data_IF_925733942225
#
_entry.id   IF_925733942225
#
_cell.length_a   1.000
_cell.length_b   1.000
_cell.length_c   1.000
_cell.angle_alpha   90.00
_cell.angle_beta   90.00
_cell.angle_gamma   90.00
#
_symmetry.space_group_name_H-M   'P 1'
#
loop_
_entity.id
_entity.type
_entity.pdbx_description
1 polymer ?
#
# COMPACT_ATOMS: atom_id res chain seq x y z
N UNK A 1 75.77 -24.82 -27.96
CA UNK A 1 74.21 -23.37 -28.71
C UNK A 1 73.21 -23.76 -27.41
N UNK A 2 73.09 -22.72 -26.38
CA UNK A 2 71.64 -22.39 -25.81
C UNK A 2 70.99 -21.33 -25.93
N UNK A 3 69.83 -21.62 -26.88
CA UNK A 3 69.04 -20.81 -27.37
C UNK A 3 68.42 -19.76 -26.13
N UNK A 4 68.56 -18.76 -25.77
CA UNK A 4 67.61 -18.08 -24.66
C UNK A 4 66.07 -17.46 -25.40
N UNK A 5 65.18 -18.34 -24.83
CA UNK A 5 63.81 -17.17 -25.84
C UNK A 5 63.50 -16.51 -24.43
N UNK A 6 63.41 -15.16 -24.94
CA UNK A 6 62.69 -14.13 -24.40
C UNK A 6 61.47 -13.87 -24.72
N UNK A 7 60.84 -14.18 -23.36
CA UNK A 7 59.64 -14.09 -23.13
C UNK A 7 58.82 -12.51 -22.70
N UNK A 8 58.67 -11.95 -23.57
CA UNK A 8 57.90 -10.57 -23.51
C UNK A 8 56.22 -10.92 -23.07
N UNK A 9 56.53 -10.62 -21.80
CA UNK A 9 55.33 -10.48 -20.81
C UNK A 9 55.21 -9.01 -21.17
N UNK A 10 53.66 -9.06 -22.02
CA UNK A 10 53.23 -7.76 -22.36
C UNK A 10 52.42 -7.35 -20.81
N UNK A 11 53.08 -6.60 -20.26
CA UNK A 11 52.06 -5.93 -18.72
C UNK A 11 51.02 -4.63 -19.93
N UNK A 12 49.42 -5.00 -20.10
CA UNK A 12 48.79 -4.66 -20.11
C UNK A 12 47.90 -3.79 -19.30
N UNK A 13 48.63 -2.57 -18.54
CA UNK A 13 47.96 -1.82 -18.04
C UNK A 13 46.96 -0.85 -18.40
N UNK A 14 45.73 -2.02 -18.23
CA UNK A 14 44.47 -0.97 -17.94
C UNK A 14 44.55 0.00 -17.41
N UNK A 15 45.00 1.23 -17.88
CA UNK A 15 44.13 2.33 -17.62
C UNK A 15 43.07 2.54 -16.89
N UNK A 16 42.63 2.36 -15.70
CA UNK A 16 41.34 2.50 -15.27
C UNK A 16 41.08 4.11 -15.22
N UNK A 17 39.84 4.18 -16.36
CA UNK A 17 39.73 5.28 -16.50
C UNK A 17 38.95 5.96 -15.50
N UNK A 18 39.61 7.41 -14.76
CA UNK A 18 38.65 7.88 -13.87
C UNK A 18 37.74 7.82 -14.64
N UNK A 19 36.42 7.90 -13.57
CA UNK A 19 34.90 8.01 -13.90
C UNK A 19 34.66 8.87 -14.24
N UNK A 20 33.92 9.36 -14.98
CA UNK A 20 33.37 10.81 -15.55
C UNK A 20 31.97 11.08 -14.34
N UNK A 21 32.26 12.34 -13.72
CA UNK A 21 31.13 13.06 -12.87
C UNK A 21 30.27 13.59 -13.87
N UNK A 22 29.06 12.99 -13.08
CA UNK A 22 27.32 13.39 -14.22
C UNK A 22 26.75 13.99 -13.00
N UNK A 23 25.93 14.54 -13.36
CA UNK A 23 24.47 15.14 -13.02
C UNK A 23 22.97 14.58 -13.07
N UNK A 24 22.06 13.71 -13.07
CA UNK A 24 21.39 13.47 -13.79
C UNK A 24 19.78 14.33 -13.39
N UNK A 25 19.33 15.06 -13.86
CA UNK A 25 19.18 14.56 -15.72
C UNK A 25 19.92 15.16 -16.21
N UNK A 26 20.48 15.97 -16.14
CA UNK A 26 21.15 17.99 -16.61
C UNK A 26 22.21 17.03 -17.55
N UNK A 27 23.32 15.94 -17.13
CA UNK A 27 23.90 15.42 -18.13
C UNK A 27 23.97 14.32 -19.03
N UNK A 28 22.80 13.99 -19.30
CA UNK A 28 21.87 13.64 -20.11
C UNK A 28 21.11 13.93 -20.79
N UNK A 29 20.61 15.45 -20.98
CA UNK A 29 19.92 16.29 -21.80
C UNK A 29 20.23 15.85 -23.41
N UNK A 30 21.42 15.63 -23.57
CA UNK A 30 21.35 14.85 -25.46
C UNK A 30 21.80 13.75 -25.47
N UNK A 31 21.05 13.09 -24.70
CA UNK A 31 20.84 11.31 -24.08
C UNK A 31 21.90 10.50 -23.81
N UNK A 32 21.89 9.31 -23.86
CA UNK A 32 22.83 8.11 -23.22
C UNK A 32 24.53 8.01 -23.73
N UNK A 33 24.00 8.06 -25.23
CA UNK A 33 24.78 7.45 -26.06
C UNK A 33 26.24 7.91 -25.68
N UNK A 34 26.76 8.91 -25.72
CA UNK A 34 28.17 9.33 -25.15
C UNK A 34 28.73 8.29 -23.75
N UNK A 35 27.74 8.23 -23.41
CA UNK A 35 27.73 7.57 -21.95
C UNK A 35 28.39 5.98 -21.56
N UNK A 36 27.61 5.38 -22.81
CA UNK A 36 27.42 3.61 -23.29
C UNK A 36 29.53 3.14 -23.34
N UNK A 37 28.88 2.04 -22.74
CA UNK A 37 30.81 1.94 -22.06
C UNK A 37 31.35 2.48 -21.11
N UNK A 38 30.82 3.46 -20.88
CA UNK A 38 31.98 4.50 -19.73
C UNK A 38 31.79 3.90 -18.11
N UNK A 39 32.03 4.49 -17.68
CA UNK A 39 31.79 4.60 -16.01
C UNK A 39 31.59 5.82 -15.65
N UNK A 40 30.56 6.18 -14.67
CA UNK A 40 30.35 7.48 -14.51
C UNK A 40 30.36 7.33 -12.79
N UNK A 41 30.15 8.54 -12.34
CA UNK A 41 30.23 8.42 -10.94
C UNK A 41 29.09 9.98 -10.96
N UNK A 42 27.99 9.25 -10.14
CA UNK A 42 27.02 11.02 -9.89
C UNK A 42 26.96 12.12 -8.68
N UNK A 43 27.66 13.17 -8.81
CA UNK A 43 27.75 13.74 -7.71
C UNK A 43 26.74 14.88 -6.76
N UNK A 44 25.53 13.88 -7.02
CA UNK A 44 23.90 14.08 -6.09
C UNK A 44 23.72 12.84 -5.72
N UNK A 45 23.08 12.83 -4.35
CA UNK A 45 22.67 11.29 -3.79
C UNK A 45 20.79 11.09 -5.31
N UNK A 46 21.19 9.74 -5.01
CA UNK A 46 19.90 9.24 -6.02
C UNK A 46 19.05 8.14 -4.59
N UNK A 47 17.55 8.69 -4.93
CA UNK A 47 16.67 7.74 -4.12
C UNK A 47 16.07 6.61 -4.95
N UNK A 48 16.00 5.49 -3.98
CA UNK A 48 15.53 4.42 -4.18
C UNK A 48 13.67 3.98 -4.11
N UNK A 49 13.31 3.86 -5.98
CA UNK A 49 12.05 4.33 -5.62
C UNK A 49 11.53 2.92 -5.86
N UNK A 50 12.40 1.91 -6.79
CA UNK A 50 11.87 0.52 -6.73
C UNK A 50 13.14 -0.96 -6.50
N UNK A 51 12.46 -2.07 -5.77
CA UNK A 51 13.18 -2.50 -5.66
C UNK A 51 13.10 -4.20 -6.42
N UNK A 52 13.08 -4.40 -6.80
CA UNK A 52 13.50 -6.00 -7.94
C UNK A 52 14.41 -6.65 -7.51
N UNK A 53 14.06 -7.93 -8.37
CA UNK A 53 14.72 -9.31 -8.05
C UNK A 53 16.36 -8.93 -8.27
N UNK A 54 17.12 -8.04 -9.32
CA UNK A 54 17.91 -7.94 -9.86
C UNK A 54 18.52 -6.39 -9.98
N UNK A 55 17.82 -5.90 -9.65
CA UNK A 55 17.88 -4.27 -9.71
C UNK A 55 17.03 -3.46 -9.06
N UNK A 56 17.56 -1.78 -9.07
CA UNK A 56 17.09 -0.81 -8.20
C UNK A 56 16.97 -0.28 -9.43
N UNK A 57 15.79 0.67 -9.27
CA UNK A 57 15.31 1.83 -9.75
C UNK A 57 15.56 3.16 -9.47
N UNK A 58 15.93 3.88 -9.81
CA UNK A 58 16.45 4.97 -9.31
C UNK A 58 16.09 5.94 -9.55
N UNK A 59 16.10 7.41 -9.02
CA UNK A 59 15.74 8.54 -9.38
C UNK A 59 16.36 10.05 -8.40
N UNK A 60 16.03 10.99 -8.86
CA UNK A 60 16.55 12.36 -7.88
C UNK A 60 15.68 12.45 -6.79
N UNK A 61 14.71 12.27 -6.96
CA UNK A 61 13.29 12.03 -5.82
C UNK A 61 11.94 10.68 -6.03
N UNK A 62 11.42 10.72 -4.96
CA UNK A 62 10.52 9.88 -5.14
C UNK A 62 9.67 10.07 -5.97
N UNK A 63 8.69 9.43 -6.82
CA UNK A 63 8.16 9.37 -7.74
C UNK A 63 6.69 8.97 -7.37
N UNK A 64 5.49 9.52 -7.88
CA UNK A 64 3.87 9.66 -7.84
C UNK A 64 3.42 8.94 -8.80
N UNK A 65 2.41 8.44 -8.87
CA UNK A 65 1.39 7.88 -10.23
C UNK A 65 0.86 8.73 -10.64
N UNK A 66 0.81 8.76 -12.05
CA UNK A 66 0.39 9.97 -12.88
C UNK A 66 -1.02 10.91 -12.06
N UNK A 67 -1.98 9.69 -11.81
CA UNK A 67 -3.18 10.14 -10.97
C UNK A 67 -3.61 10.91 -9.86
N UNK A 68 -2.46 10.69 -9.29
CA UNK A 68 -2.58 11.15 -7.39
C UNK A 68 -2.28 12.65 -8.08
N UNK A 69 -2.06 13.48 -9.59
CA UNK A 69 -2.02 14.99 -9.70
C UNK A 69 -2.07 15.50 -10.85
N UNK A 70 -2.87 14.31 -11.81
CA UNK A 70 -3.72 14.63 -12.85
C UNK A 70 -4.92 15.43 -12.97
N UNK A 71 -5.09 16.45 -12.57
CA UNK A 71 -5.93 16.94 -12.48
C UNK A 71 -6.97 17.21 -13.74
N UNK A 72 -8.35 17.22 -13.23
CA UNK A 72 -9.46 16.78 -14.37
C UNK A 72 -9.49 15.40 -15.43
N UNK A 73 -8.86 14.27 -14.49
CA UNK A 73 -8.59 13.24 -15.02
C UNK A 73 -9.92 12.28 -14.90
N UNK A 74 -10.67 13.19 -13.88
CA UNK A 74 -12.37 12.62 -13.24
C UNK A 74 -13.25 12.87 -14.72
N UNK A 75 -12.71 14.11 -15.36
CA UNK A 75 -13.61 14.99 -16.42
C UNK A 75 -13.15 14.17 -17.67
N UNK A 76 -12.13 13.27 -18.09
CA UNK A 76 -11.85 13.06 -19.17
C UNK A 76 -10.66 13.41 -19.73
N UNK A 77 -9.94 14.87 -19.35
CA UNK A 77 -8.50 15.35 -19.49
C UNK A 77 -7.51 14.66 -18.76
N UNK A 78 -7.24 14.00 -19.86
CA UNK A 78 -6.14 12.95 -19.35
C UNK A 78 -4.27 13.75 -20.08
N UNK A 79 -4.41 14.78 -20.21
CA UNK A 79 -3.15 15.65 -20.96
C UNK A 79 -2.16 15.93 -19.59
N UNK A 80 -2.64 16.29 -18.58
CA UNK A 80 -1.34 16.11 -17.36
C UNK A 80 -0.80 14.99 -16.80
N UNK A 81 -1.86 13.62 -17.12
CA UNK A 81 -1.46 12.32 -16.82
C UNK A 81 -0.33 11.88 -17.56
N UNK A 82 -0.66 12.23 -18.88
CA UNK A 82 0.55 11.61 -19.73
C UNK A 82 1.78 12.71 -20.08
N UNK A 83 1.55 14.11 -19.72
CA UNK A 83 2.86 14.68 -19.28
C UNK A 83 3.80 13.97 -17.82
N UNK A 84 3.11 13.85 -16.83
CA UNK A 84 3.56 13.03 -15.79
C UNK A 84 4.37 12.58 -16.08
N UNK A 85 3.27 11.12 -16.85
CA UNK A 85 3.96 9.82 -16.76
C UNK A 85 4.91 9.60 -17.74
N UNK A 86 5.37 10.76 -18.84
CA UNK A 86 6.52 11.01 -19.32
C UNK A 86 7.98 11.37 -18.76
N UNK A 87 7.57 12.35 -18.15
CA UNK A 87 8.09 12.89 -17.03
C UNK A 87 9.27 12.01 -15.75
N UNK A 88 8.02 11.23 -15.04
CA UNK A 88 8.40 9.89 -14.42
C UNK A 88 9.45 9.26 -15.11
N UNK A 89 9.06 8.67 -16.36
CA UNK A 89 10.17 7.53 -17.01
C UNK A 89 11.40 8.46 -17.57
N UNK A 90 11.17 9.57 -17.87
CA UNK A 90 12.41 10.27 -18.33
C UNK A 90 13.51 10.28 -16.98
N UNK A 91 12.76 10.00 -15.86
CA UNK A 91 13.41 10.53 -14.52
C UNK A 91 13.87 8.87 -13.64
N UNK A 92 14.09 8.08 -14.39
CA UNK A 92 14.25 6.41 -14.05
C UNK A 92 15.69 6.10 -14.38
N UNK A 93 16.14 5.91 -13.94
CA UNK A 93 17.77 4.77 -13.92
C UNK A 93 17.70 3.48 -13.33
N UNK A 94 17.60 2.42 -14.25
CA UNK A 94 17.52 1.10 -13.69
C UNK A 94 18.75 0.34 -13.50
N UNK A 95 19.55 0.28 -12.54
CA UNK A 95 20.77 -0.79 -11.74
C UNK A 95 20.67 -1.59 -11.45
N UNK A 96 21.47 -2.68 -12.06
CA UNK A 96 21.70 -3.78 -11.93
C UNK A 96 23.09 -3.86 -10.81
N UNK A 97 23.10 -4.38 -9.70
CA UNK A 97 23.49 -4.63 -8.57
C UNK A 97 23.53 -5.85 -7.31
N UNK A 98 24.71 -6.59 -7.39
CA UNK A 98 24.75 -7.16 -6.23
C UNK A 98 24.25 -6.94 -4.22
N UNK A 99 22.70 -7.13 -4.45
CA UNK A 99 22.20 -6.94 -3.57
C UNK A 99 21.10 -8.17 -2.91
N UNK A 100 21.11 -8.17 -1.46
CA UNK A 100 19.46 -8.74 -0.96
C UNK A 100 18.48 -8.11 -0.70
N UNK A 101 17.22 -8.42 -2.11
CA UNK A 101 16.58 -7.18 -2.24
C UNK A 101 15.85 -6.96 -0.95
N UNK A 102 15.49 -7.95 0.33
CA UNK A 102 14.53 -7.37 1.34
C UNK A 102 15.53 -7.09 2.15
N UNK A 103 16.58 -6.48 1.70
CA UNK A 103 17.83 -5.57 2.74
C UNK A 103 17.29 -3.93 2.34
N UNK A 104 16.75 -3.87 1.04
CA UNK A 104 16.42 -2.42 0.77
C UNK A 104 15.01 -2.12 0.97
N UNK A 105 14.83 -1.07 1.16
CA UNK A 105 13.56 -0.37 1.26
C UNK A 105 13.76 0.73 0.08
N UNK A 106 12.50 0.76 -0.46
CA UNK A 106 12.16 1.84 -0.96
C UNK A 106 12.12 3.14 -0.07
N UNK A 107 12.28 4.59 -0.64
CA UNK A 107 12.53 5.54 0.08
C UNK A 107 13.75 5.86 1.20
N UNK A 108 14.86 4.57 0.50
CA UNK A 108 16.04 5.05 0.78
C UNK A 108 16.89 5.97 -0.19
N UNK A 109 17.93 6.45 0.02
CA UNK A 109 19.03 6.93 -0.77
C UNK A 109 20.59 6.39 -1.00
N UNK A 110 21.00 6.25 -2.21
CA UNK A 110 22.97 6.22 -2.18
C UNK A 110 23.25 7.94 -2.24
N UNK A 111 23.97 7.59 -1.60
CA UNK A 111 24.53 9.00 -1.10
C UNK A 111 25.84 8.87 -2.37
N UNK A 112 26.31 7.98 -3.11
CA UNK A 112 27.43 8.04 -3.56
C UNK A 112 27.11 6.88 -4.81
N UNK A 113 26.91 7.01 -6.04
CA UNK A 113 26.80 5.62 -6.47
C UNK A 113 28.02 6.29 -7.77
N UNK A 114 29.22 4.77 -8.17
CA UNK A 114 29.91 4.98 -8.78
C UNK A 114 29.12 3.26 -10.29
N UNK A 115 28.88 3.14 -11.48
CA UNK A 115 28.47 2.50 -12.19
C UNK A 115 29.11 2.56 -13.82
N UNK A 116 29.07 1.21 -14.59
CA UNK A 116 29.15 1.01 -15.93
C UNK A 116 27.26 1.57 -16.79
N UNK A 117 27.55 2.46 -17.58
CA UNK A 117 26.42 2.44 -18.32
C UNK A 117 26.72 1.79 -19.62
N UNK A 118 25.73 0.33 -19.42
CA UNK A 118 25.11 -0.32 -20.43
C UNK A 118 24.21 -0.45 -21.33
N UNK A 119 23.09 0.91 -21.40
CA UNK A 119 22.41 1.35 -22.39
C UNK A 119 22.24 2.82 -21.42
N UNK A 120 20.49 3.05 -22.68
CA UNK A 120 19.86 4.38 -22.35
C UNK A 120 19.41 4.25 -20.57
N UNK A 121 19.43 4.45 -19.77
CA UNK A 121 19.32 4.54 -17.96
C UNK A 121 19.35 3.44 -17.69
N UNK A 122 20.30 2.46 -18.29
CA UNK A 122 20.64 1.36 -17.67
C UNK A 122 22.19 1.19 -17.30
N UNK A 123 21.82 1.08 -15.55
CA UNK A 123 23.31 0.84 -15.24
C UNK A 123 24.19 -0.44 -14.64
N UNK A 124 25.58 -0.77 -14.66
CA UNK A 124 25.91 -2.12 -13.56
C UNK A 124 27.04 -1.95 -12.43
N UNK A 125 26.66 -2.15 -11.52
CA UNK A 125 27.84 -2.25 -10.56
C UNK A 125 28.17 -3.24 -10.41
N UNK A 126 29.47 -3.53 -9.80
CA UNK A 126 29.57 -4.98 -9.04
C UNK A 126 30.39 -4.76 -7.10
N UNK A 127 29.90 -3.65 -6.87
CA UNK A 127 30.00 -3.40 -5.79
C UNK A 127 28.15 -3.35 -5.26
N UNK A 128 28.27 -3.37 -3.94
CA UNK A 128 27.06 -3.26 -3.52
C UNK A 128 27.11 -1.85 -2.81
N UNK A 129 25.79 -0.96 -3.00
CA UNK A 129 25.97 0.47 -2.94
C UNK A 129 25.92 0.86 -1.36
N UNK A 130 25.79 1.73 -1.02
CA UNK A 130 25.89 2.39 0.36
C UNK A 130 24.48 2.98 0.31
N UNK A 131 23.78 2.39 1.24
CA UNK A 131 22.38 2.86 1.81
C UNK A 131 22.39 3.83 2.49
N UNK A 132 21.59 4.79 2.44
CA UNK A 132 21.13 5.63 3.76
C UNK A 132 19.87 6.07 4.11
N UNK A 133 19.40 6.11 5.23
CA UNK A 133 17.87 6.17 5.59
C UNK A 133 17.35 5.08 5.19
N UNK A 134 18.10 3.67 5.26
CA UNK A 134 17.35 2.21 4.93
C UNK A 134 16.58 1.53 6.49
N UNK A 135 16.58 2.33 7.34
CA UNK A 135 15.80 1.87 8.54
C UNK A 135 14.92 1.77 8.03
N UNK A 136 13.62 0.87 9.34
CA UNK A 136 12.44 0.97 9.21
C UNK A 136 12.18 2.61 9.37
N UNK A 137 10.65 2.94 9.68
CA UNK A 137 10.09 4.45 9.79
C UNK A 137 9.50 3.93 11.08
N UNK A 138 9.67 4.63 11.96
CA UNK A 138 9.00 4.59 13.87
C UNK A 138 7.38 4.83 13.44
N UNK A 139 6.93 3.82 14.23
CA UNK A 139 5.51 3.66 14.69
C UNK A 139 5.01 5.34 14.43
N UNK A 140 3.97 5.96 13.94
CA UNK A 140 3.32 7.05 13.87
C UNK A 140 2.93 7.36 14.89
N UNK A 141 3.04 8.77 15.80
CA UNK A 141 2.49 9.19 16.92
C UNK A 141 0.74 9.50 16.67
N UNK A 142 0.20 9.26 17.18
CA UNK A 142 -1.11 9.47 17.27
C UNK A 142 -1.64 9.93 18.53
N UNK A 143 -2.42 10.82 18.77
CA UNK A 143 -2.96 11.47 19.31
C UNK A 143 -3.60 10.66 20.87
N UNK A 144 -3.26 11.19 22.29
CA UNK A 144 -3.82 10.56 23.50
C UNK A 144 -5.32 10.62 23.74
N UNK A 145 -6.45 9.55 23.75
CA UNK A 145 -7.49 9.65 24.27
C UNK A 145 -8.45 9.08 23.07
N UNK A 146 -9.74 9.04 22.77
CA UNK A 146 -10.56 8.46 21.82
C UNK A 146 -9.63 7.38 20.74
N UNK A 147 -10.81 6.87 20.02
CA UNK A 147 -9.88 6.03 19.35
C UNK A 147 -9.01 6.06 18.53
N UNK A 148 -8.69 4.46 18.08
CA UNK A 148 -7.54 4.50 17.28
C UNK A 148 -7.60 3.52 16.41
N UNK A 149 -8.30 3.84 15.17
CA UNK A 149 -8.97 2.82 13.84
C UNK A 149 -7.70 2.44 12.95
N UNK A 150 -7.85 0.96 12.29
CA UNK A 150 -6.86 1.24 11.30
C UNK A 150 -7.37 0.37 10.27
N UNK A 151 -7.04 1.03 9.08
CA UNK A 151 -7.90 0.40 7.81
C UNK A 151 -6.62 -0.38 7.60
N UNK A 152 -6.28 -1.58 6.74
CA UNK A 152 -5.36 -2.18 6.37
C UNK A 152 -6.17 -3.28 5.47
N UNK A 153 -5.04 -3.67 4.18
CA UNK A 153 -5.58 -4.63 3.27
C UNK A 153 -4.52 -5.98 3.66
N UNK A 154 -5.05 -6.91 4.13
CA UNK A 154 -3.89 -7.85 4.54
C UNK A 154 -3.86 -9.05 3.26
N UNK A 155 -4.23 -8.22 2.39
CA UNK A 155 -3.45 -9.36 1.24
C UNK A 155 -3.77 -10.75 1.22
N UNK A 156 -5.22 -11.27 0.67
CA UNK A 156 -5.35 -12.74 0.71
C UNK A 156 -5.06 -13.64 1.57
N UNK A 157 -5.87 -13.19 2.59
CA UNK A 157 -5.56 -14.06 4.44
C UNK A 157 -6.54 -14.60 3.82
N UNK A 158 -6.25 -16.27 3.95
CA UNK A 158 -7.13 -17.57 4.00
C UNK A 158 -6.78 -18.21 4.99
N UNK A 159 -8.02 -19.33 5.18
CA UNK A 159 -8.38 -20.14 6.40
C UNK A 159 -8.28 -21.70 5.53
N UNK A 160 -8.93 -21.77 4.37
CA UNK A 160 -8.85 -22.69 3.31
C UNK A 160 -7.91 -22.74 2.32
N UNK A 161 -6.99 -23.79 2.73
CA UNK A 161 -5.63 -24.04 1.56
C UNK A 161 -5.71 -24.05 0.46
N UNK A 162 -7.05 -24.93 0.03
CA UNK A 162 -7.15 -25.35 -1.14
C UNK A 162 -8.05 -24.94 -2.29
N UNK A 163 -8.99 -23.90 -1.37
CA UNK A 163 -10.55 -23.41 -1.89
C UNK A 163 -10.46 -22.20 -3.38
N UNK A 164 -9.31 -21.96 -3.30
CA UNK A 164 -9.44 -20.67 -3.91
C UNK A 164 -8.32 -21.20 -5.22
N UNK A 165 -8.50 -21.71 -6.43
CA UNK A 165 -7.82 -22.94 -7.43
C UNK A 165 -6.69 -22.12 -7.87
N UNK A 166 -6.17 -20.54 -7.87
CA UNK A 166 -5.30 -19.74 -8.01
C UNK A 166 -4.42 -19.41 -7.31
N UNK A 167 -4.33 -19.67 -6.18
CA UNK A 167 -2.88 -19.30 -5.19
C UNK A 167 -2.99 -20.34 -3.87
N UNK A 168 -2.49 -21.48 -4.19
CA UNK A 168 -1.61 -22.50 -3.24
C UNK A 168 -1.16 -22.13 -2.16
N UNK A 169 -1.68 -21.70 -1.13
CA UNK A 169 -1.12 -21.74 0.11
C UNK A 169 -0.50 -22.86 0.82
N UNK A 170 0.63 -22.65 1.30
CA UNK A 170 0.61 -24.18 1.86
C UNK A 170 0.62 -23.70 3.41
N UNK A 171 0.56 -24.77 4.21
CA UNK A 171 0.53 -24.52 5.53
C UNK A 171 1.21 -23.61 6.45
N UNK A 172 2.90 -23.54 6.21
CA UNK A 172 3.96 -22.91 6.44
C UNK A 172 3.64 -21.53 6.15
N UNK A 173 2.83 -21.33 4.84
CA UNK A 173 3.03 -20.03 4.44
C UNK A 173 1.76 -19.19 4.98
N UNK A 174 0.81 -20.16 5.22
CA UNK A 174 -0.20 -19.23 6.15
C UNK A 174 -0.13 -19.09 7.69
N UNK A 175 0.83 -20.06 8.06
CA UNK A 175 1.36 -20.32 9.67
C UNK A 175 2.37 -18.60 9.88
N UNK A 176 3.03 -18.61 8.41
CA UNK A 176 3.98 -17.42 8.95
C UNK A 176 3.01 -16.19 8.46
N UNK A 177 2.03 -15.86 7.53
CA UNK A 177 1.11 -14.95 7.11
C UNK A 177 0.40 -14.48 8.48
N UNK A 178 0.00 -15.45 9.29
CA UNK A 178 -0.39 -15.45 10.42
C UNK A 178 0.20 -14.70 11.37
N UNK A 179 0.94 -15.37 12.01
CA UNK A 179 2.26 -14.59 12.60
C UNK A 179 2.63 -12.96 12.11
N UNK A 180 2.92 -12.74 11.07
CA UNK A 180 3.55 -11.25 10.66
C UNK A 180 2.17 -10.87 10.70
N UNK A 181 1.21 -10.75 10.15
CA UNK A 181 0.14 -9.97 10.39
C UNK A 181 -0.36 -9.68 11.60
N UNK A 182 -0.73 -10.59 12.80
CA UNK A 182 -0.51 -10.89 14.37
C UNK A 182 -0.05 -9.56 15.17
N UNK A 183 1.19 -10.04 14.45
CA UNK A 183 2.66 -9.46 15.14
C UNK A 183 2.45 -7.90 14.57
N UNK A 184 2.07 -7.26 13.48
CA UNK A 184 2.41 -6.46 13.01
C UNK A 184 0.47 -5.57 13.66
N UNK A 185 -0.60 -5.66 13.85
CA UNK A 185 -1.91 -5.95 14.24
C UNK A 185 -1.44 -5.15 15.79
N UNK A 186 -1.21 -6.24 16.83
CA UNK A 186 -0.52 -5.90 17.99
C UNK A 186 0.74 -4.77 17.81
N UNK A 187 1.86 -4.44 16.93
CA UNK A 187 2.18 -3.63 17.44
C UNK A 187 1.64 -2.15 17.17
N UNK A 188 0.42 -2.26 15.94
CA UNK A 188 0.02 -0.99 15.94
C UNK A 188 -1.31 -0.57 16.80
N UNK A 189 -1.52 -1.60 17.60
CA UNK A 189 -2.73 -1.74 19.06
C UNK A 189 -3.88 -0.44 18.55
N UNK A 190 -4.44 -1.17 17.28
CA UNK A 190 -5.82 0.00 16.96
C UNK A 190 -7.10 -0.78 17.89
N UNK A 191 -8.26 0.31 18.23
CA UNK A 191 -9.22 -0.92 19.07
C UNK A 191 -9.89 -1.02 18.17
N UNK A 192 -10.11 -0.62 16.47
CA UNK A 192 -10.85 -1.10 15.39
C UNK A 192 -9.69 -1.44 14.01
N UNK A 193 -9.98 -2.85 13.72
CA UNK A 193 -9.30 -3.02 12.17
C UNK A 193 -9.88 -3.50 11.38
N UNK A 194 -10.28 -2.09 10.70
CA UNK A 194 -10.94 -2.09 9.48
C UNK A 194 -9.56 -3.62 8.48
N UNK A 195 -10.39 -4.39 7.87
CA UNK A 195 -9.80 -5.48 6.89
C UNK A 195 -9.83 -5.41 5.88
N UNK A 196 -9.38 -5.43 4.33
CA UNK A 196 -9.87 -5.78 3.37
C UNK A 196 -8.98 -6.86 3.07
N UNK A 197 -9.61 -8.08 2.36
CA UNK A 197 -8.91 -9.32 1.77
C UNK A 197 -8.78 -10.45 2.68
N UNK A 198 -9.66 -10.31 3.58
CA UNK A 198 -9.77 -11.30 4.68
C UNK A 198 -10.68 -12.55 3.54
N UNK A 199 -10.71 -13.93 4.20
CA UNK A 199 -11.47 -14.75 3.92
C UNK A 199 -12.92 -14.55 4.37
N UNK A 200 -13.67 -14.50 3.39
CA UNK A 200 -15.68 -14.72 3.87
C UNK A 200 -15.51 -15.94 5.08
N UNK A 201 -16.81 -15.80 6.07
CA UNK A 201 -17.06 -16.29 7.10
C UNK A 201 -15.84 -15.94 8.25
N UNK A 202 -16.39 -17.09 9.02
CA UNK A 202 -15.93 -16.95 10.52
C UNK A 202 -14.67 -17.50 10.61
N UNK A 203 -14.31 -18.46 9.91
CA UNK A 203 -12.55 -19.09 9.88
C UNK A 203 -11.83 -18.22 9.91
N UNK A 204 -11.12 -17.82 9.38
CA UNK A 204 -10.30 -16.44 9.00
C UNK A 204 -9.83 -15.61 10.09
N UNK A 205 -10.75 -15.06 10.34
CA UNK A 205 -11.40 -13.96 11.21
C UNK A 205 -10.92 -14.19 12.54
N UNK A 206 -11.32 -15.77 13.19
CA UNK A 206 -11.12 -16.10 14.83
C UNK A 206 -9.52 -16.71 14.18
N UNK A 207 -9.03 -17.52 13.16
CA UNK A 207 -7.83 -17.61 13.21
C UNK A 207 -7.15 -16.37 14.02
N UNK A 208 -7.08 -15.42 12.91
CA UNK A 208 -6.55 -14.27 12.86
C UNK A 208 -6.46 -13.83 14.93
N UNK A 209 -7.95 -13.83 15.37
CA UNK A 209 -8.32 -12.81 16.45
C UNK A 209 -8.16 -13.91 17.90
N UNK A 210 -7.77 -15.17 17.17
CA UNK A 210 -6.84 -16.26 18.34
C UNK A 210 -5.22 -15.71 18.30
N UNK A 211 -5.10 -16.00 17.36
CA UNK A 211 -3.41 -15.54 17.01
C UNK A 211 -2.93 -14.16 17.93
N UNK A 212 -3.61 -12.84 17.24
CA UNK A 212 -3.96 -11.61 18.46
C UNK A 212 -4.37 -11.66 19.86
N UNK A 213 -5.25 -12.33 20.00
CA UNK A 213 -5.56 -12.66 21.96
C UNK A 213 -4.30 -13.56 22.32
N UNK A 214 -3.76 -14.43 21.64
CA UNK A 214 -2.41 -15.04 22.10
C UNK A 214 -1.14 -14.21 22.17
N UNK A 215 -1.20 -13.34 21.74
CA UNK A 215 0.25 -12.21 21.33
C UNK A 215 -0.04 -11.41 22.92
N UNK A 216 -1.25 -10.68 22.62
CA UNK A 216 -1.75 -9.93 23.40
C UNK A 216 -1.84 -10.65 25.45
N UNK A 217 -2.10 -11.90 25.41
CA UNK A 217 -1.93 -12.99 26.54
C UNK A 217 -3.41 -12.65 27.41
N UNK A 218 -4.43 -11.30 26.87
CA UNK A 218 -5.61 -11.35 27.11
C UNK A 218 -6.56 -12.05 26.20
N UNK A 219 -7.63 -12.16 26.10
CA UNK A 219 -9.17 -12.37 25.59
C UNK A 219 -10.17 -10.99 25.25
N UNK A 220 -9.09 -9.88 24.49
CA UNK A 220 -9.35 -8.75 24.30
C UNK A 220 -9.87 -8.70 23.06
N UNK A 221 -9.75 -8.82 21.99
CA UNK A 221 -9.58 -9.35 20.11
C UNK A 221 -11.05 -9.77 20.58
N UNK A 222 -11.68 -9.61 19.31
CA UNK A 222 -13.42 -10.20 18.53
C UNK A 222 -13.27 -9.69 17.51
N UNK A 223 -14.21 -10.67 16.84
CA UNK A 223 -14.54 -10.20 15.02
C UNK A 223 -16.30 -9.49 15.11
N UNK A 224 -16.75 -9.66 14.28
CA UNK A 224 -17.89 -9.45 13.52
C UNK A 224 -17.76 -10.85 12.63
N UNK A 225 -18.93 -11.57 12.92
CA UNK A 225 -19.60 -12.41 12.17
C UNK A 225 -20.39 -12.04 11.20
N UNK A 226 -19.85 -12.60 9.97
CA UNK A 226 -20.88 -12.51 8.82
C UNK A 226 -20.78 -13.57 7.96
N UNK A 227 -21.80 -14.17 7.66
CA UNK A 227 -21.63 -15.42 7.68
C UNK A 227 -22.64 -15.32 5.94
N UNK A 228 -22.61 -14.87 5.10
CA UNK A 228 -23.15 -14.60 4.10
C UNK A 228 -23.14 -15.46 2.64
N UNK A 229 -24.16 -16.16 2.05
CA UNK A 229 -24.03 -16.69 1.20
C UNK A 229 -23.71 -16.01 0.13
N UNK A 230 -22.52 -16.13 -0.47
CA UNK A 230 -21.88 -15.56 -1.47
C UNK A 230 -20.67 -16.45 -2.24
N UNK A 231 -20.21 -16.36 -3.58
CA UNK A 231 -19.25 -16.84 -4.21
C UNK A 231 -17.95 -16.21 -3.87
N UNK A 232 -18.15 -15.19 -3.86
CA UNK A 232 -16.92 -14.07 -3.56
C UNK A 232 -16.44 -14.93 -2.29
N UNK A 233 -14.75 -15.18 -2.39
CA UNK A 233 -14.12 -15.99 -1.42
C UNK A 233 -13.20 -15.00 -0.58
N UNK A 234 -13.29 -13.49 -0.85
CA UNK A 234 -12.72 -12.47 -0.63
C UNK A 234 -13.64 -11.30 -0.06
N UNK A 235 -13.79 -11.09 1.12
CA UNK A 235 -14.44 -10.12 1.95
C UNK A 235 -13.68 -9.10 2.73
N UNK A 236 -14.24 -8.14 3.37
CA UNK A 236 -13.80 -6.85 4.19
C UNK A 236 -14.43 -7.61 5.72
N UNK A 237 -13.95 -7.00 6.58
CA UNK A 237 -14.26 -7.50 7.95
C UNK A 237 -13.66 -6.46 9.08
N UNK A 238 -14.37 -6.77 10.51
CA UNK A 238 -14.11 -5.70 11.08
C UNK A 238 -13.38 -7.05 12.79
N UNK A 239 -11.93 -6.60 13.17
CA UNK A 239 -11.62 -6.74 14.25
C UNK A 239 -11.44 -5.88 15.35
N UNK A 240 -12.04 -5.96 16.51
CA UNK A 240 -11.94 -4.94 17.39
C UNK A 240 -11.72 -5.29 18.87
N UNK A 241 -11.47 -4.49 20.11
CA UNK A 241 -11.93 -4.66 21.15
C UNK A 241 -12.53 -4.30 21.95
N UNK A 242 -12.72 -5.65 22.50
CA UNK A 242 -14.17 -5.75 23.23
C UNK A 242 -14.24 -4.41 24.83
N UNK A 243 -13.08 -4.44 25.06
CA UNK A 243 -13.01 -3.11 26.46
C UNK A 243 -12.77 -1.93 25.71
N UNK A 244 -13.21 -1.46 24.51
CA UNK A 244 -13.04 -0.35 23.68
C UNK A 244 -14.21 -0.02 23.10
N UNK A 245 -14.70 -0.76 22.37
CA UNK A 245 -15.79 -0.37 21.83
C UNK A 245 -16.44 -1.96 21.21
N UNK A 246 -17.90 -1.36 21.16
CA UNK A 246 -19.18 -2.79 20.85
C UNK A 246 -19.67 -2.71 19.31
N UNK A 247 -20.14 -3.22 18.55
CA UNK A 247 -20.89 -3.20 17.71
C UNK A 247 -22.31 -2.71 17.88
N UNK A 248 -22.67 -1.69 17.35
CA UNK A 248 -24.03 -1.24 17.44
C UNK A 248 -24.85 -1.40 15.70
N UNK A 249 -26.51 -1.94 16.21
CA UNK A 249 -27.02 -2.45 15.15
C UNK A 249 -26.64 -3.97 14.34
N UNK A 250 -27.36 -3.78 13.11
CA UNK A 250 -26.70 -5.06 11.95
C UNK A 250 -25.67 -4.36 11.20
N UNK A 251 -25.05 -5.32 10.94
CA UNK A 251 -24.07 -4.94 9.84
C UNK A 251 -24.57 -5.27 8.10
N UNK A 252 -24.59 -3.58 7.41
CA UNK A 252 -25.18 -3.77 6.13
C UNK A 252 -23.61 -4.01 4.89
N UNK A 253 -24.34 -4.41 3.78
CA UNK A 253 -23.55 -4.55 2.65
C UNK A 253 -24.48 -3.93 1.69
N UNK A 254 -23.34 -3.34 0.58
CA UNK A 254 -23.63 -3.15 -0.50
C UNK A 254 -24.02 -4.39 -1.63
N UNK A 255 -25.36 -4.62 -1.96
CA UNK A 255 -25.96 -5.54 -2.74
C UNK A 255 -26.24 -4.84 -4.07
N UNK A 256 -25.87 -5.59 -5.38
CA UNK A 256 -26.78 -5.17 -6.61
C UNK A 256 -26.60 -6.01 -7.31
N UNK A 257 -28.14 -6.64 -7.46
CA UNK A 257 -29.10 -7.47 -7.86
C UNK A 257 -28.42 -7.98 -9.73
N UNK A 258 -27.60 -6.43 -10.29
CA UNK A 258 -27.15 -7.15 -11.54
C UNK A 258 -26.02 -7.21 -11.81
N UNK A 259 -24.96 -7.89 -11.13
CA UNK A 259 -23.45 -8.04 -11.11
C UNK A 259 -23.11 -9.07 -9.95
N UNK A 260 -23.89 -9.46 -9.21
CA UNK A 260 -23.53 -10.80 -8.01
C UNK A 260 -22.35 -11.17 -7.62
N UNK A 261 -21.27 -10.84 -8.28
CA UNK A 261 -20.03 -11.08 -7.73
C UNK A 261 -18.81 -10.04 -7.04
N UNK A 262 -19.06 -8.98 -6.79
CA UNK A 262 -18.11 -7.89 -6.05
C UNK A 262 -18.61 -7.95 -4.40
N UNK A 263 -20.18 -7.91 -4.29
CA UNK A 263 -20.77 -7.13 -3.01
C UNK A 263 -20.29 -7.00 -1.24
N UNK A 264 -19.80 -7.85 -0.65
CA UNK A 264 -19.34 -8.24 0.38
C UNK A 264 -18.16 -7.64 0.77
N UNK A 265 -17.53 -6.86 -0.22
CA UNK A 265 -15.97 -5.97 0.08
C UNK A 265 -16.81 -4.62 0.24
N UNK A 266 -17.98 -4.28 0.42
CA UNK A 266 -18.00 -2.69 0.74
C UNK A 266 -19.66 -3.43 2.15
N UNK A 267 -19.63 -3.29 3.26
CA UNK A 267 -19.60 -3.74 4.52
C UNK A 267 -20.19 -2.20 5.39
N UNK A 268 -20.78 -1.68 5.85
CA UNK A 268 -20.79 -0.95 7.14
C UNK A 268 -21.81 -1.57 8.07
N UNK A 269 -21.06 -0.66 9.53
CA UNK A 269 -21.53 -1.25 11.21
C UNK A 269 -21.47 0.24 11.98
N UNK A 270 -22.65 0.23 12.25
CA UNK A 270 -22.75 0.95 13.39
C UNK A 270 -21.72 0.90 14.97
N UNK A 271 -20.94 1.61 15.49
CA UNK A 271 -20.11 0.96 16.81
C UNK A 271 -20.17 2.00 17.94
N UNK A 272 -20.10 1.96 19.25
CA UNK A 272 -20.51 2.72 20.32
C UNK A 272 -18.72 2.54 20.77
N UNK A 273 -18.64 3.37 21.31
CA UNK A 273 -17.49 4.01 22.26
C UNK A 273 -17.50 3.46 23.67
N UNK A 274 -17.01 2.38 23.81
CA UNK A 274 -17.75 2.31 25.48
C UNK A 274 -17.27 3.33 27.01
N UNK A 275 -16.47 4.11 26.41
CA UNK A 275 -16.14 4.77 27.49
C UNK A 275 -17.14 6.37 27.62
N UNK A 276 -17.48 6.40 26.35
CA UNK A 276 -18.47 8.20 26.00
C UNK A 276 -19.71 7.39 26.07
N UNK A 277 -19.97 6.17 25.45
CA UNK A 277 -21.37 5.95 24.63
C UNK A 277 -21.57 6.96 23.40
N UNK A 278 -20.81 7.23 22.57
CA UNK A 278 -21.28 8.09 21.53
C UNK A 278 -20.48 7.20 20.50
N UNK A 279 -21.42 7.39 19.32
CA UNK A 279 -21.66 6.30 18.33
C UNK A 279 -20.88 6.91 17.04
N UNK A 280 -21.04 6.12 15.97
CA UNK A 280 -20.58 6.60 14.55
C UNK A 280 -21.03 4.89 13.89
N UNK A 281 -20.77 5.59 11.93
CA UNK A 281 -20.62 4.12 11.07
C UNK A 281 -19.42 4.14 10.79
N UNK A 282 -18.66 3.30 11.01
CA UNK A 282 -17.57 2.24 9.99
C UNK A 282 -18.13 1.85 8.72
N UNK A 283 -17.66 2.05 7.61
CA UNK A 283 -17.53 1.70 6.44
C UNK A 283 -16.13 0.95 5.79
N UNK A 284 -15.97 -0.13 5.40
CA UNK A 284 -15.06 -0.75 4.74
C UNK A 284 -15.65 -1.44 3.17
N UNK A 285 -14.54 -0.14 2.55
CA UNK A 285 -14.58 -0.36 0.93
C UNK A 285 -13.54 -1.80 0.60
N UNK A 286 -13.58 -2.24 -0.59
CA UNK A 286 -12.18 -2.85 -1.08
C UNK A 286 -12.88 -3.05 -2.63
N UNK A 287 -12.78 -1.76 -2.97
CA UNK A 287 -13.56 -1.60 -4.91
C UNK A 287 -12.52 -2.58 -5.80
N UNK A 288 -13.14 -3.06 -6.94
CA UNK A 288 -12.53 -3.46 -8.42
C UNK A 288 -10.71 -2.76 -8.46
N UNK A 289 -10.27 -3.90 -8.48
CA UNK A 289 -8.48 -3.61 -8.46
C UNK A 289 -8.86 -3.22 -10.06
N UNK A 290 -7.33 -2.57 -10.63
CA UNK A 290 -7.11 -1.73 -11.37
C UNK A 290 -6.79 -3.26 -12.89
N UNK A 291 -7.25 -4.32 -12.59
CA UNK A 291 -6.72 -5.15 -13.68
C UNK A 291 -7.44 -5.40 -14.41
N UNK A 292 -6.80 -5.54 -15.89
CA UNK A 292 -8.19 -5.64 -16.70
C UNK A 292 -7.62 -4.27 -17.94
N UNK A 293 -8.60 -4.56 -18.70
CA UNK A 293 -8.99 -2.55 -19.46
C UNK A 293 -9.21 -1.51 -18.76
N UNK A 294 -8.57 -0.46 -18.96
CA UNK A 294 -8.65 0.35 -17.89
C UNK A 294 -9.88 1.06 -17.82
N UNK A 295 -10.70 1.13 -18.96
CA UNK A 295 -12.17 1.29 -18.84
C UNK A 295 -13.04 0.60 -18.16
N UNK A 296 -13.20 -1.12 -18.78
CA UNK A 296 -14.62 -1.98 -17.96
C UNK A 296 -13.72 -1.74 -16.15
N UNK A 297 -12.33 -1.96 -15.83
CA UNK A 297 -12.06 -2.02 -14.96
C UNK A 297 -12.43 -0.44 -13.88
N UNK A 298 -12.70 0.84 -14.38
CA UNK A 298 -13.03 1.64 -14.18
C UNK A 298 -14.66 1.86 -14.03
N UNK A 299 -15.15 0.91 -14.59
CA UNK A 299 -16.83 1.13 -15.24
C UNK A 299 -17.01 0.02 -13.41
N UNK A 300 -16.65 -0.96 -13.75
CA UNK A 300 -16.54 -1.83 -12.27
C UNK A 300 -16.38 -1.04 -11.42
N UNK A 301 -15.16 -0.02 -10.86
CA UNK A 301 -15.14 0.75 -9.83
C UNK A 301 -16.55 2.01 -9.53
N UNK A 302 -16.69 2.26 -10.69
CA UNK A 302 -18.01 3.21 -10.51
C UNK A 302 -19.73 2.35 -9.71
N UNK A 303 -19.50 1.43 -10.83
CA UNK A 303 -20.68 0.42 -10.31
C UNK A 303 -20.61 0.07 -8.41
N UNK A 304 -19.42 -0.23 -7.96
CA UNK A 304 -19.33 -0.31 -6.54
C UNK A 304 -19.30 1.14 -6.13
N UNK A 305 -18.82 1.96 -6.41
CA UNK A 305 -19.19 3.46 -5.72
C UNK A 305 -20.78 3.92 -5.45
N UNK A 306 -21.28 3.56 -6.66
CA UNK A 306 -22.86 3.46 -6.82
C UNK A 306 -23.78 2.74 -5.99
N UNK A 307 -23.37 1.07 -5.50
CA UNK A 307 -23.63 0.59 -4.81
C UNK A 307 -23.80 0.87 -3.16
N UNK A 308 -22.19 1.52 -3.09
CA UNK A 308 -21.94 1.92 -1.90
C UNK A 308 -22.96 3.43 -1.71
N UNK A 309 -22.95 3.67 -2.42
CA UNK A 309 -24.10 5.74 -1.95
C UNK A 309 -25.09 4.62 -1.55
N UNK A 310 -25.68 4.23 -2.10
CA UNK A 310 -27.13 3.24 -2.02
C UNK A 310 -27.37 2.46 -0.88
N UNK A 311 -26.36 1.86 -0.55
CA UNK A 311 -26.04 1.21 1.13
C UNK A 311 -26.15 2.64 2.01
N UNK A 312 -25.35 3.51 1.86
CA UNK A 312 -25.52 4.56 2.88
C UNK A 312 -26.73 4.82 3.20
N UNK A 313 -27.30 5.47 2.31
CA UNK A 313 -28.77 6.09 1.93
C UNK A 313 -29.75 5.17 3.01
N UNK A 314 -29.28 3.91 2.58
CA UNK A 314 -30.35 2.74 3.39
C UNK A 314 -29.82 3.07 4.57
N UNK A 315 -28.99 2.80 5.24
CA UNK A 315 -28.32 2.72 6.84
C UNK A 315 -29.17 4.16 7.69
N UNK A 316 -28.66 5.37 7.24
CA UNK A 316 -29.33 6.41 7.33
C UNK A 316 -30.74 6.41 7.46
N UNK A 317 -31.41 5.59 6.66
CA UNK A 317 -33.02 5.49 6.92
C UNK A 317 -33.37 4.72 8.07
N UNK A 318 -32.37 3.75 8.56
CA UNK A 318 -32.99 2.85 9.31
C UNK A 318 -32.62 4.19 10.59
N UNK A 319 -33.67 3.80 11.79
CA UNK A 319 -33.72 4.37 12.90
C UNK A 319 -32.55 3.83 13.78
N UNK A 320 -31.53 2.45 13.50
CA UNK A 320 -30.69 2.61 14.67
C UNK A 320 -29.27 3.17 14.00
N UNK A 321 -29.35 3.83 13.12
CA UNK A 321 -28.07 4.58 11.94
C UNK A 321 -28.30 5.80 12.07
N UNK A 322 -29.26 6.83 12.77
CA UNK A 322 -29.64 8.06 12.53
C UNK A 322 -28.24 9.11 12.91
N UNK A 323 -27.22 8.23 13.31
CA UNK A 323 -26.23 9.37 13.12
C UNK A 323 -25.33 9.87 11.81
N UNK A 324 -25.08 10.96 11.97
CA UNK A 324 -24.49 11.38 10.64
C UNK A 324 -22.97 11.36 11.04
N UNK A 325 -22.00 10.85 11.96
CA UNK A 325 -21.05 10.41 11.72
C UNK A 325 -20.54 9.10 11.04
N UNK A 326 -20.03 9.37 9.52
CA UNK A 326 -20.11 8.28 8.80
C UNK A 326 -18.14 8.58 8.35
N UNK A 327 -17.74 7.26 8.58
CA UNK A 327 -16.15 7.19 8.19
C UNK A 327 -16.45 6.22 7.39
N UNK A 328 -15.69 6.23 5.91
CA UNK A 328 -15.48 5.20 5.16
C UNK A 328 -14.12 5.33 4.55
N UNK A 329 -13.57 4.19 4.70
CA UNK A 329 -12.12 3.27 4.89
C UNK A 329 -12.01 2.28 3.77
N UNK A 330 -10.79 1.77 3.41
CA UNK A 330 -10.24 0.73 2.83
C UNK A 330 -9.61 1.10 1.42
N UNK A 331 -9.49 -0.09 0.72
CA UNK A 331 -8.43 0.09 -0.47
C UNK A 331 -9.68 0.43 -1.70
N UNK A 332 -9.50 1.18 -2.08
CA UNK A 332 -10.87 1.78 -3.17
C UNK A 332 -9.87 1.37 -4.67
N UNK A 333 -9.16 0.99 -4.89
CA UNK A 333 -8.22 0.63 -6.19
C UNK A 333 -7.92 2.11 -6.96
N UNK A 334 -8.38 3.05 -6.38
CA UNK A 334 -8.11 4.58 -7.36
C UNK A 334 -7.29 5.82 -6.55
N UNK A 335 -7.19 5.86 -7.18
CA UNK A 335 -5.97 7.62 -7.00
C UNK A 335 -6.81 8.68 -7.37
N UNK A 336 -6.35 10.03 -6.00
CA UNK A 336 -6.98 11.09 -6.33
C UNK A 336 -7.48 11.82 -7.02
N UNK A 337 -6.95 11.52 -8.14
CA UNK A 337 -8.48 12.82 -9.48
C UNK A 337 -9.14 11.45 -10.35
N UNK A 338 -8.87 10.20 -10.28
CA UNK A 338 -10.14 9.08 -10.62
C UNK A 338 -11.41 9.17 -9.93
N UNK A 339 -11.97 8.79 -11.25
CA UNK A 339 -13.70 9.22 -11.55
C UNK A 339 -14.05 8.55 -10.00
N UNK A 340 -13.78 7.34 -9.15
CA UNK A 340 -14.91 6.96 -8.19
C UNK A 340 -14.32 7.84 -7.46
N UNK A 341 -13.18 7.95 -6.93
CA UNK A 341 -13.40 8.77 -5.41
C UNK A 341 -13.97 10.46 -5.85
N UNK A 342 -13.80 10.91 -6.86
CA UNK A 342 -14.05 12.29 -7.09
C UNK A 342 -15.69 12.37 -6.99
N UNK A 343 -16.56 11.24 -7.15
CA UNK A 343 -17.74 10.74 -7.05
C UNK A 343 -18.32 10.59 -5.53
N UNK A 344 -17.27 10.31 -4.65
CA UNK A 344 -17.70 9.62 -3.17
C UNK A 344 -17.21 11.66 -2.19
N UNK A 345 -16.69 12.30 -2.91
CA UNK A 345 -15.94 13.89 -2.65
C UNK A 345 -17.34 14.65 -3.19
N UNK A 346 -17.89 14.07 -4.66
CA UNK A 346 -19.17 15.28 -5.24
C UNK A 346 -20.16 14.85 -4.10
N UNK A 347 -20.50 13.54 -3.42
CA UNK A 347 -21.73 13.25 -2.55
C UNK A 347 -21.31 13.71 -0.89
N UNK A 348 -20.41 14.75 -1.04
CA UNK A 348 -20.59 15.10 0.27
C UNK A 348 -18.94 14.85 1.20
N UNK A 349 -18.41 13.72 0.93
CA UNK A 349 -17.28 13.56 2.06
C UNK A 349 -16.06 14.05 1.55
N UNK A 350 -15.65 14.38 2.54
CA UNK A 350 -14.00 14.51 2.60
C UNK A 350 -13.60 13.71 2.25
N UNK A 351 -11.96 13.46 1.45
CA UNK A 351 -10.83 13.35 1.95
C UNK A 351 -9.95 13.25 2.61
N UNK A 352 -10.40 12.98 4.14
CA UNK A 352 -9.27 13.28 5.19
C UNK A 352 -8.24 12.77 5.13
N UNK A 353 -7.82 11.82 4.30
CA UNK A 353 -6.48 11.30 4.25
C UNK A 353 -5.56 12.42 3.38
N UNK A 354 -5.92 12.80 2.46
CA UNK A 354 -5.40 13.92 1.77
C UNK A 354 -5.53 15.57 2.55
N UNK A 355 -6.10 15.15 3.62
CA UNK A 355 -5.68 16.81 4.58
C UNK A 355 -4.71 16.61 5.29
N UNK A 356 -4.64 15.34 5.96
CA UNK A 356 -4.12 15.27 6.86
C UNK A 356 -2.06 14.66 6.44
N UNK A 357 -2.25 14.10 5.15
CA UNK A 357 -1.33 13.56 4.72
C UNK A 357 -0.83 13.78 3.42
N UNK A 358 -1.00 14.89 2.67
CA UNK A 358 -1.31 14.89 1.32
C UNK A 358 -0.05 14.46 0.53
N UNK A 359 1.30 14.26 0.54
CA UNK A 359 2.40 13.83 0.52
C UNK A 359 3.16 12.22 0.69
N UNK A 360 1.93 11.49 1.54
CA UNK A 360 1.96 9.90 1.61
C UNK A 360 1.50 9.06 0.20
N UNK A 361 1.73 8.00 0.81
CA UNK A 361 1.71 6.86 -0.01
C UNK A 361 1.19 5.82 0.76
N UNK A 362 0.50 4.93 0.12
CA UNK A 362 -0.44 3.76 0.80
C UNK A 362 0.66 1.98 0.27
N UNK A 363 0.93 2.58 -1.36
CA UNK A 363 1.31 1.83 -2.09
C UNK A 363 2.61 1.80 -3.11
N UNK A 364 3.11 1.11 -3.75
CA UNK A 364 4.27 1.37 -4.57
C UNK A 364 4.37 0.42 -5.79
N UNK A 365 3.46 1.37 -7.45
CA UNK A 365 3.23 0.32 -8.30
C UNK A 365 4.27 0.65 -9.04
N UNK A 366 5.31 -0.22 -10.37
CA UNK A 366 5.55 0.32 -11.01
C UNK A 366 7.16 0.92 -10.28
N UNK A 367 7.55 1.11 -9.15
CA UNK A 367 8.52 2.35 -8.85
C UNK A 367 7.76 3.97 -9.01
N UNK A 368 6.33 3.76 -8.85
CA UNK A 368 5.53 4.98 -8.32
C UNK A 368 4.83 4.56 -7.00
N UNK A 369 4.48 5.79 -6.78
CA UNK A 369 4.09 6.12 -5.34
C UNK A 369 2.88 6.38 -5.11
N UNK A 370 1.92 5.93 -4.82
CA UNK A 370 0.33 6.30 -4.52
C UNK A 370 -0.73 6.10 -3.95
N UNK A 371 -1.78 6.49 -3.31
CA UNK A 371 -2.50 6.20 -2.30
C UNK A 371 -3.83 5.13 -2.74
N UNK A 372 -3.88 3.88 -3.08
CA UNK A 372 -5.41 2.74 -3.30
C UNK A 372 -5.36 3.22 -1.80
N UNK A 373 -5.61 2.99 -1.01
CA UNK A 373 -6.15 3.07 0.72
C UNK A 373 -6.52 4.68 0.94
N UNK A 374 -7.83 4.59 1.24
CA UNK A 374 -8.56 6.12 1.68
C UNK A 374 -9.54 5.81 2.99
N UNK A 375 -9.30 7.26 3.22
CA UNK A 375 -10.19 7.73 4.38
C UNK A 375 -11.32 8.70 4.33
N UNK A 376 -12.48 8.46 4.27
CA UNK A 376 -13.49 9.57 3.74
C UNK A 376 -14.41 10.36 4.67
N UNK A 377 -14.61 11.45 5.42
CA UNK A 377 -15.38 11.72 6.45
C UNK A 377 -16.72 12.40 5.89
N UNK A 378 -17.81 12.47 6.60
CA UNK A 378 -18.97 13.04 6.36
C UNK A 378 -18.45 14.05 7.32
N UNK A 379 -19.20 15.53 6.70
CA UNK A 379 -18.90 16.39 7.31
C UNK A 379 -19.01 16.70 8.76
N UNK A 380 -20.28 15.91 9.58
CA UNK A 380 -19.83 15.41 11.54
C UNK A 380 -18.86 14.74 12.02
N UNK A 381 -18.77 14.03 11.14
CA UNK A 381 -17.35 13.16 11.50
C UNK A 381 -16.04 13.85 11.19
N UNK A 382 -15.84 14.75 10.26
CA UNK A 382 -14.91 15.10 9.77
C UNK A 382 -13.72 15.86 11.12
N UNK A 383 -15.09 16.76 11.89
CA UNK A 383 -14.98 17.40 12.79
C UNK A 383 -14.09 16.61 14.28
N UNK A 384 -14.62 15.40 14.17
CA UNK A 384 -14.08 14.38 15.18
C UNK A 384 -12.54 13.50 14.40
N UNK A 385 -12.38 13.72 13.54
CA UNK A 385 -10.82 13.13 13.05
C UNK A 385 -10.13 14.42 13.25
N UNK A 386 -9.26 13.44 13.90
CA UNK A 386 -7.44 14.03 14.85
C UNK A 386 -6.34 14.13 14.17
N UNK A 387 -6.29 12.65 13.63
CA UNK A 387 -5.03 12.74 12.58
C UNK A 387 -5.26 11.43 11.60
N UNK A 388 -4.70 11.60 10.55
CA UNK A 388 -4.84 10.02 9.71
C UNK A 388 -3.71 10.02 9.24
N UNK A 389 -2.87 9.22 9.04
CA UNK A 389 -1.43 8.95 8.74
C UNK A 389 -1.31 8.02 8.16
N UNK A 390 -0.63 7.45 7.05
CA UNK A 390 0.22 5.92 6.80
C UNK A 390 0.78 5.17 7.75
N UNK A 391 1.09 4.33 7.79
CA UNK A 391 2.55 3.47 8.64
C UNK A 391 3.11 2.66 7.32
N UNK A 392 4.59 3.04 7.32
CA UNK A 392 4.73 2.27 6.08
C UNK A 392 5.51 1.48 6.71
N UNK A 393 4.88 -0.43 6.46
CA UNK A 393 5.15 -1.47 7.40
C UNK A 393 5.46 -2.43 5.98
N UNK A 394 4.43 -2.26 4.95
CA UNK A 394 4.35 -3.25 3.64
C UNK A 394 4.88 -2.59 2.32
N UNK A 395 4.16 -1.58 2.26
CA UNK A 395 4.93 -0.94 0.26
C UNK A 395 6.28 -0.34 0.22
N UNK A 396 7.32 -0.02 0.85
CA UNK A 396 8.54 -0.09 0.71
C UNK A 396 9.52 -1.23 0.63
N UNK A 397 8.85 -2.06 1.14
CA UNK A 397 9.71 -3.50 1.35
C UNK A 397 8.93 -4.60 -0.01
N UNK A 398 10.50 -5.13 -0.61
CA UNK A 398 10.50 -5.97 -1.41
C UNK A 398 9.88 -7.33 -1.61
N UNK A 399 9.19 -7.58 -2.76
CA UNK A 399 7.96 -8.73 -2.81
C UNK A 399 8.93 -9.30 -3.37
N UNK A 400 9.15 -11.03 -2.55
CA UNK A 400 9.70 -12.25 -3.09
C UNK A 400 8.30 -12.84 -3.90
N UNK A 401 8.58 -13.44 -5.21
CA UNK A 401 8.08 -14.29 -5.74
C UNK A 401 7.76 -15.67 -5.50
N UNK A 402 7.06 -16.06 -4.81
CA UNK A 402 7.19 -17.50 -4.12
C UNK A 402 6.81 -17.65 -2.63
N UNK A 403 7.26 -16.48 -1.60
CA UNK A 403 7.46 -16.23 -0.67
C UNK A 403 6.57 -14.61 -0.25
N UNK A 404 5.19 -14.42 -0.35
CA UNK A 404 4.56 -13.16 -0.77
C UNK A 404 4.71 -11.97 0.83
N UNK A 405 5.17 -12.24 1.45
CA UNK A 405 4.90 -12.12 2.77
C UNK A 405 6.28 -11.74 3.47
N UNK A 406 7.69 -12.04 2.83
CA UNK A 406 9.14 -12.25 3.54
C UNK A 406 9.56 -13.80 4.09
N UNK A 407 10.49 -13.61 4.19
CA UNK A 407 10.84 -15.38 4.86
C UNK A 407 10.98 -14.91 6.24
N UNK A 408 10.74 -13.57 6.94
CA UNK A 408 11.07 -13.29 8.17
C UNK A 408 10.21 -13.63 9.08
N UNK A 409 9.92 -13.39 10.38
CA UNK A 409 8.74 -13.01 11.39
C UNK A 409 8.84 -11.80 11.76
N UNK A 410 9.17 -10.75 10.93
CA UNK A 410 8.74 -9.37 11.42
C UNK A 410 7.57 -9.15 10.82
N UNK A 411 7.19 -7.58 11.35
CA UNK A 411 6.02 -6.97 10.88
C UNK A 411 6.27 -6.58 9.45
N UNK A 412 6.91 -6.45 9.08
CA UNK A 412 7.41 -5.58 7.89
C UNK A 412 6.83 -6.79 6.47
N UNK A 413 6.41 -6.15 5.51
CA UNK A 413 5.83 -6.75 4.42
C UNK A 413 4.41 -7.98 4.76
N UNK A 414 3.83 -7.97 5.79
CA UNK A 414 3.03 -8.60 6.28
C UNK A 414 1.76 -8.63 4.92
N UNK A 415 2.04 -7.31 3.99
CA UNK A 415 0.81 -7.18 2.81
C UNK A 415 1.60 -6.44 1.90
N UNK A 416 0.74 -5.90 0.56
CA UNK A 416 1.61 -4.73 0.10
C UNK A 416 1.12 -3.68 -0.10
N UNK A 417 0.15 -3.16 0.91
CA UNK A 417 -0.76 -1.84 0.89
C UNK A 417 0.42 -1.98 3.01
N UNK A 418 0.26 -0.70 2.92
CA UNK A 418 0.08 0.17 4.05
C UNK A 418 -0.63 0.41 4.93
N UNK A 419 -0.94 -0.28 6.51
CA UNK A 419 -1.84 0.10 6.95
C UNK A 419 -2.23 1.74 6.98
N UNK A 420 -3.40 2.38 7.33
CA UNK A 420 -3.82 4.19 7.64
C UNK A 420 -4.08 3.72 9.11
N UNK A 421 -3.90 4.32 9.83
CA UNK A 421 -4.07 4.77 11.09
C UNK A 421 -4.59 6.14 11.05
N UNK A 422 -6.02 6.19 11.87
CA UNK A 422 -7.23 7.10 11.68
C UNK A 422 -6.97 7.28 13.71
N UNK A 423 -7.01 8.41 13.74
CA UNK A 423 -7.98 8.59 15.27
C UNK A 423 -9.01 9.48 15.25
N UNK A 424 -9.83 9.39 16.00
CA UNK A 424 -10.70 9.86 16.38
C UNK A 424 -10.96 10.39 17.80
N UNK A 425 -11.70 11.35 17.82
CA UNK A 425 -12.29 12.04 19.55
C UNK A 425 -13.99 11.92 19.19
N UNK A 426 -14.72 11.44 19.50
CA UNK A 426 -16.15 11.28 19.66
C UNK A 426 -16.58 12.15 20.73
N UNK A 427 -17.85 12.48 20.30
CA UNK A 427 -18.48 13.49 20.66
C UNK A 427 -18.33 15.05 21.01
N UNK A 428 -17.14 15.66 19.79
CA UNK A 428 -17.04 16.61 20.01
C UNK A 428 -17.47 18.12 19.42
#
# INVERSE_FOLDING_TARGET
>A
MRQYICIAILLIATKLSAAIKVTFPDSFSDGWESYIGQTIEFTHPLYVCGNYYDSLILSTERLYVPEEHAIGLAQGDSTTYWKIKQENRSKMIKLSCKITNYQVRTGCTIKKLTAKVVGPGKLVTGATPKFTNNKPEPKPKMPKGGLLICATNIQNYFFDLGGYAQRKTTVKQQAMQTLKISKALTHINADIYAICEIQRGDSAPQMLVNALNQLAKKEIYSYVSHNWDNQDMISCGYIYRKDKVRPYGEMAHAYDDTTSHYHYRLIALGWEEIASGEKFVLNINHLRSKRGTGAESNDKRMANVDSLMVMLNKIQEQQVFQDEDILLVGDYNSYTYEQPLQTIIQAGYEDVLMHYAPEGYSYVYYSEAGYLDRVFASPSMRAQVTQVQPYHLNADYFYSRGFKRGLDATIFRYADHDPILIHVKLGK
#
